data_IF_186246096498
#
_entry.id   IF_186246096498
#
_cell.length_a   1.000
_cell.length_b   1.000
_cell.length_c   1.000
_cell.angle_alpha   90.00
_cell.angle_beta   90.00
_cell.angle_gamma   90.00
#
_symmetry.space_group_name_H-M   'P 1'
#
loop_
_entity.id
_entity.type
_entity.pdbx_description
1 polymer ?
#
# COMPACT_ATOMS: atom_id res chain seq x y z
N UNK A 1 -7.46 17.32 -20.07
CA UNK A 1 -6.63 16.08 -21.35
C UNK A 1 -7.00 15.27 -21.07
N UNK A 2 -8.34 14.58 -21.74
CA UNK A 2 -8.59 12.83 -20.78
C UNK A 2 -7.81 11.74 -21.58
N UNK A 3 -7.04 11.48 -22.38
CA UNK A 3 -6.41 10.48 -23.20
C UNK A 3 -4.86 10.58 -22.72
N UNK A 4 -4.67 10.44 -21.51
CA UNK A 4 -3.14 10.00 -21.05
C UNK A 4 -3.16 8.46 -20.37
N UNK A 5 -2.60 7.96 -20.94
CA UNK A 5 -2.46 6.31 -21.14
C UNK A 5 -2.01 5.97 -19.34
N UNK A 6 -2.34 5.04 -19.44
CA UNK A 6 -2.31 3.86 -17.46
C UNK A 6 -0.79 4.80 -17.42
N UNK A 7 0.33 4.49 -17.56
CA UNK A 7 1.78 4.82 -17.08
C UNK A 7 1.44 6.60 -17.10
N UNK A 8 1.02 7.57 -18.04
CA UNK A 8 1.40 8.66 -18.09
C UNK A 8 0.32 9.15 -17.34
N UNK A 9 -0.69 8.54 -16.60
CA UNK A 9 -1.20 8.94 -15.70
C UNK A 9 -0.92 8.92 -14.49
N UNK A 10 -0.21 7.74 -14.11
CA UNK A 10 1.07 7.37 -12.90
C UNK A 10 2.00 8.32 -13.07
N UNK A 11 2.29 8.58 -13.92
CA UNK A 11 3.52 9.80 -13.87
C UNK A 11 3.05 10.77 -13.19
N UNK A 12 2.22 11.92 -13.89
CA UNK A 12 1.17 12.86 -13.08
C UNK A 12 0.97 12.92 -11.86
N UNK A 13 0.39 11.43 -11.21
CA UNK A 13 0.45 11.40 -9.80
C UNK A 13 1.69 11.38 -9.07
N UNK A 14 2.66 10.88 -9.49
CA UNK A 14 3.85 10.68 -8.86
C UNK A 14 4.79 11.49 -9.04
N UNK A 15 4.72 12.79 -9.89
CA UNK A 15 5.25 14.06 -10.33
C UNK A 15 4.95 14.59 -8.91
N UNK A 16 3.59 15.03 -9.17
CA UNK A 16 2.46 15.61 -7.83
C UNK A 16 2.71 15.09 -6.25
N UNK A 17 2.98 13.77 -6.08
CA UNK A 17 2.88 13.68 -4.86
C UNK A 17 4.94 14.01 -4.06
N UNK A 18 5.66 13.37 -5.32
CA UNK A 18 7.23 12.74 -5.14
C UNK A 18 7.72 14.41 -5.23
N UNK A 19 7.55 14.95 -5.95
CA UNK A 19 8.28 15.99 -7.07
C UNK A 19 7.48 17.59 -6.52
N UNK A 20 6.42 17.79 -6.83
CA UNK A 20 6.01 18.77 -6.08
C UNK A 20 5.80 18.87 -4.23
N UNK A 21 5.05 17.93 -3.98
CA UNK A 21 4.39 18.32 -2.28
C UNK A 21 5.69 17.11 -1.92
N UNK A 22 6.79 16.54 -2.61
CA UNK A 22 7.88 16.36 -1.81
C UNK A 22 7.68 15.56 -0.73
N UNK A 23 6.59 13.83 -1.10
CA UNK A 23 6.51 13.20 -0.10
C UNK A 23 7.71 12.12 -0.50
N UNK A 24 8.03 11.33 0.28
CA UNK A 24 8.97 10.70 0.77
C UNK A 24 9.07 9.38 1.52
N UNK A 25 9.58 8.32 1.46
CA UNK A 25 9.65 7.04 1.86
C UNK A 25 10.68 7.00 3.33
N UNK A 26 10.17 6.38 4.02
CA UNK A 26 11.09 6.27 5.44
C UNK A 26 12.35 6.06 5.08
N UNK A 27 13.71 6.05 5.38
CA UNK A 27 14.57 5.63 5.44
C UNK A 27 14.68 3.42 5.74
N UNK A 28 15.54 2.98 5.19
CA UNK A 28 15.66 1.65 5.43
C UNK A 28 16.39 1.39 7.20
N UNK A 29 16.90 2.55 7.16
CA UNK A 29 18.05 2.23 8.70
C UNK A 29 17.05 2.93 9.51
N UNK A 30 15.99 3.74 9.77
CA UNK A 30 14.84 4.42 10.46
C UNK A 30 13.96 3.22 11.15
N UNK A 31 14.17 2.69 12.31
CA UNK A 31 13.45 2.04 12.94
C UNK A 31 12.08 2.53 12.82
N UNK A 32 11.33 1.63 12.43
CA UNK A 32 9.77 1.90 12.70
C UNK A 32 9.28 2.17 14.09
N UNK A 33 8.74 3.44 14.11
CA UNK A 33 8.34 4.03 15.46
C UNK A 33 6.57 4.27 14.67
N UNK A 34 5.88 3.83 16.02
CA UNK A 34 4.31 4.05 15.83
C UNK A 34 3.76 5.01 15.18
N UNK A 35 4.65 6.73 14.99
CA UNK A 35 4.20 7.62 14.01
C UNK A 35 4.07 7.70 12.70
N UNK A 36 5.04 6.49 12.23
CA UNK A 36 4.83 5.95 10.87
C UNK A 36 3.29 5.92 9.71
N UNK A 37 2.91 4.81 11.28
CA UNK A 37 1.34 4.22 10.57
C UNK A 37 0.70 5.31 10.71
N UNK A 38 0.76 6.23 10.97
CA UNK A 38 -0.48 7.75 11.25
C UNK A 38 -0.40 8.32 10.03
N UNK A 39 -1.91 8.91 9.39
CA UNK A 39 -1.83 9.52 8.25
C UNK A 39 -1.60 11.55 8.31
N UNK A 40 -2.59 11.49 9.80
CA UNK A 40 -1.58 12.51 10.68
C UNK A 40 -0.11 13.32 10.24
N UNK A 41 0.42 12.00 10.47
CA UNK A 41 2.13 12.44 10.91
C UNK A 41 2.59 12.49 9.29
N UNK A 42 2.05 11.68 8.44
CA UNK A 42 2.63 11.39 7.06
C UNK A 42 2.45 13.01 6.46
N UNK A 43 1.26 13.82 6.57
CA UNK A 43 0.51 14.72 6.14
C UNK A 43 1.56 15.86 6.67
N UNK A 44 1.54 15.94 7.53
CA UNK A 44 2.81 16.55 8.42
C UNK A 44 4.10 16.95 7.95
N UNK A 45 4.81 15.54 8.35
CA UNK A 45 6.23 15.16 8.31
C UNK A 45 6.28 14.86 6.36
N UNK A 46 5.55 14.96 5.43
CA UNK A 46 5.56 14.48 4.04
C UNK A 46 6.75 13.43 4.74
N UNK A 47 6.85 12.51 5.27
CA UNK A 47 7.84 10.67 5.48
C UNK A 47 6.63 9.80 5.88
N UNK A 48 6.46 8.75 5.64
CA UNK A 48 5.71 7.51 5.26
C UNK A 48 6.45 6.03 4.93
N UNK A 49 5.72 5.13 5.74
CA UNK A 49 6.28 3.81 5.10
C UNK A 49 5.03 3.48 4.23
N UNK A 50 5.63 1.85 3.27
CA UNK A 50 5.03 1.80 2.60
C UNK A 50 3.32 1.62 2.70
N UNK A 51 2.86 1.38 3.65
CA UNK A 51 1.52 1.61 4.03
C UNK A 51 0.61 2.82 4.06
N UNK A 52 1.67 3.74 4.37
CA UNK A 52 0.30 5.16 4.86
C UNK A 52 0.99 6.07 3.37
N UNK A 53 1.95 5.45 2.98
CA UNK A 53 1.99 6.39 1.40
C UNK A 53 1.09 5.69 0.48
N UNK A 54 1.37 3.87 0.92
CA UNK A 54 0.50 3.64 -0.17
C UNK A 54 -1.47 4.22 -0.16
N UNK A 55 -1.78 4.23 1.12
CA UNK A 55 -3.08 4.68 1.28
C UNK A 55 -3.49 6.13 1.15
N UNK A 56 -2.54 7.08 0.68
CA UNK A 56 -2.46 8.20 0.62
C UNK A 56 -2.67 8.56 -0.91
N UNK A 57 -1.83 7.04 -1.97
CA UNK A 57 -1.24 7.30 -3.25
C UNK A 57 -2.98 6.75 -3.48
N UNK A 58 -3.44 5.13 -3.32
CA UNK A 58 -4.68 4.89 -3.60
C UNK A 58 -5.82 6.32 -3.47
N UNK A 59 -5.56 6.51 -2.63
CA UNK A 59 -7.12 7.26 -2.22
C UNK A 59 -7.02 8.56 -3.26
N UNK A 60 -5.64 8.66 -3.60
CA UNK A 60 -6.16 10.23 -4.11
C UNK A 60 -6.08 9.92 -5.96
N UNK A 61 -5.84 8.50 -5.98
CA UNK A 61 -6.00 8.02 -7.71
C UNK A 61 -7.89 7.27 -7.73
N UNK A 62 -8.14 6.83 -6.71
CA UNK A 62 -9.44 6.52 -6.64
C UNK A 62 -10.55 8.02 -6.62
N UNK A 63 -9.83 9.00 -6.09
CA UNK A 63 -11.00 10.08 -6.32
C UNK A 63 -10.97 10.88 -7.36
N UNK A 64 -9.70 10.07 -8.20
CA UNK A 64 -9.87 10.89 -9.58
C UNK A 64 -10.22 9.94 -10.70
N UNK A 65 -10.36 8.66 -10.12
CA UNK A 65 -11.22 7.22 -10.70
C UNK A 65 -10.04 6.60 -11.67
N UNK A 66 -9.04 6.77 -11.04
CA UNK A 66 -8.17 5.90 -11.30
C UNK A 66 -7.93 4.57 -10.45
N UNK A 67 -8.27 3.55 -11.29
CA UNK A 67 -8.20 2.33 -10.19
C UNK A 67 -7.34 1.66 -9.65
N UNK A 68 -6.61 2.19 -9.12
CA UNK A 68 -5.39 1.64 -8.05
C UNK A 68 -5.86 1.54 -6.89
N UNK A 69 -5.21 -0.11 -6.38
CA UNK A 69 -5.57 -0.79 -5.09
C UNK A 69 -4.76 -1.34 -4.52
N UNK A 70 -4.58 -1.38 -3.03
CA UNK A 70 -3.74 -2.09 -2.52
C UNK A 70 -3.53 -3.44 -2.95
N UNK A 71 -2.37 -4.31 -2.31
CA UNK A 71 -1.68 -4.62 -2.48
C UNK A 71 -1.30 -5.74 -1.15
N UNK A 72 -1.41 -6.28 -0.27
CA UNK A 72 -1.14 -7.04 1.04
C UNK A 72 0.44 -7.99 1.08
N UNK A 73 1.13 -7.67 0.54
CA UNK A 73 2.68 -8.06 0.61
C UNK A 73 3.06 -8.95 1.64
N UNK A 74 4.29 -10.06 2.17
CA UNK A 74 4.35 -9.97 3.64
C UNK A 74 5.68 -8.85 3.40
N UNK A 75 6.16 -7.92 4.87
CA UNK A 75 6.64 -6.97 5.09
C UNK A 75 6.63 -5.96 4.41
N UNK A 76 5.63 -5.84 3.14
CA UNK A 76 5.95 -4.61 2.42
C UNK A 76 4.29 -4.57 1.86
N UNK A 77 3.93 -3.40 1.53
CA UNK A 77 2.63 -3.06 0.65
C UNK A 77 2.96 -1.98 -0.16
N UNK A 78 2.41 -2.89 -1.48
CA UNK A 78 2.27 -1.87 -2.76
C UNK A 78 0.77 -1.92 -3.36
N UNK A 79 1.04 -1.23 -4.63
CA UNK A 79 -0.45 -0.74 -5.14
C UNK A 79 -0.60 -1.76 -6.45
N UNK A 80 -1.63 -1.89 -7.00
CA UNK A 80 -1.89 -2.70 -8.62
C UNK A 80 -2.56 -1.13 -9.65
N UNK A 81 -2.74 -1.51 -10.65
CA UNK A 81 -2.67 -0.62 -11.54
C UNK A 81 -3.68 -1.33 -12.21
N UNK A 82 -5.14 -1.36 -12.26
CA UNK A 82 -6.31 -2.76 -12.80
C UNK A 82 -6.70 -1.55 -14.17
N UNK A 83 -6.63 -2.70 -15.10
CA UNK A 83 -7.42 -2.31 -16.28
C UNK A 83 -8.98 -1.40 -16.15
N UNK A 84 -8.84 -0.34 -16.85
CA UNK A 84 -9.77 0.51 -16.55
C UNK A 84 -10.80 0.79 -17.77
N UNK A 85 -10.79 -0.27 -18.46
CA UNK A 85 -11.70 -0.56 -19.79
C UNK A 85 -12.35 -1.92 -19.14
N UNK A 86 -12.68 -2.15 -17.74
CA UNK A 86 -13.50 -3.20 -17.47
C UNK A 86 -14.71 -2.25 -16.50
N UNK A 87 -16.03 -2.91 -16.01
CA UNK A 87 -16.87 -2.34 -15.64
C UNK A 87 -16.33 -2.11 -14.41
N UNK A 88 -17.19 -1.46 -13.63
CA UNK A 88 -16.58 -1.30 -12.11
C UNK A 88 -17.11 -2.38 -11.25
N UNK A 89 -16.44 -3.06 -10.33
CA UNK A 89 -17.03 -4.49 -10.03
C UNK A 89 -16.16 -4.22 -8.50
N UNK A 90 -16.72 -5.08 -7.49
CA UNK A 90 -15.88 -4.98 -6.17
C UNK A 90 -14.89 -5.66 -6.07
N UNK A 91 -13.95 -5.35 -4.97
CA UNK A 91 -12.44 -5.90 -4.93
C UNK A 91 -12.02 -7.02 -4.84
N UNK A 92 -13.20 -7.77 -4.21
CA UNK A 92 -13.27 -8.87 -4.19
C UNK A 92 -13.46 -10.01 -5.26
N UNK A 93 -14.04 -9.07 -6.51
CA UNK A 93 -14.01 -9.84 -7.71
C UNK A 93 -13.22 -9.78 -8.84
N UNK A 94 -12.04 -8.83 -8.32
CA UNK A 94 -10.70 -8.67 -9.47
C UNK A 94 -10.14 -9.39 -9.55
N UNK A 95 -9.57 -10.14 -10.49
CA UNK A 95 -8.14 -11.05 -11.09
C UNK A 95 -7.14 -10.61 -11.05
N UNK A 96 -5.90 -11.66 -11.20
CA UNK A 96 -4.54 -10.99 -11.23
C UNK A 96 -4.60 -10.74 -12.72
N UNK A 97 -5.02 -11.61 -13.51
CA UNK A 97 -4.39 -11.23 -15.10
C UNK A 97 -5.69 -9.65 -15.59
N UNK A 98 -6.26 -9.05 -14.49
CA UNK A 98 -6.93 -7.49 -15.01
C UNK A 98 -5.63 -6.79 -14.40
N UNK A 99 -4.63 -7.20 -13.32
CA UNK A 99 -3.26 -6.22 -13.22
C UNK A 99 -2.84 -5.59 -14.50
N UNK A 100 -2.68 -4.60 -14.88
CA UNK A 100 -1.51 -4.18 -15.99
C UNK A 100 -0.28 -3.80 -15.54
N UNK A 101 -0.20 -3.53 -14.34
CA UNK A 101 1.13 -3.09 -13.13
C UNK A 101 1.34 -2.56 -11.90
N UNK A 102 2.70 -2.71 -11.04
CA UNK A 102 2.50 -2.66 -9.62
C UNK A 102 3.14 -1.33 -9.86
N UNK A 103 3.03 -0.60 -8.49
CA UNK A 103 3.67 0.64 -7.73
C UNK A 103 4.20 0.11 -6.51
N UNK A 104 5.50 0.95 -6.35
CA UNK A 104 6.04 0.95 -5.12
C UNK A 104 6.01 2.44 -4.74
N UNK A 105 5.02 2.69 -3.78
CA UNK A 105 5.00 4.00 -3.54
C UNK A 105 5.82 4.34 -2.12
N UNK A 106 6.37 3.55 -1.69
CA UNK A 106 7.87 4.03 -0.77
C UNK A 106 8.47 4.41 -1.65
N UNK A 107 8.92 3.57 -2.96
CA UNK A 107 10.27 3.87 -3.61
C UNK A 107 9.74 4.72 -4.99
N UNK A 108 9.03 6.27 -4.50
CA UNK A 108 8.33 6.98 -5.57
C UNK A 108 7.42 6.60 -6.39
N UNK A 109 6.29 6.04 -6.15
CA UNK A 109 5.77 5.27 -7.50
C UNK A 109 6.48 4.52 -8.46
N UNK A 110 7.71 3.95 -8.14
CA UNK A 110 8.60 3.26 -9.32
C UNK A 110 7.43 1.98 -9.50
N UNK A 111 7.67 1.59 -11.03
CA UNK A 111 6.48 0.49 -11.71
C UNK A 111 7.31 -0.28 -12.08
N UNK A 112 6.96 -1.79 -11.20
CA UNK A 112 7.52 -3.22 -11.71
C UNK A 112 6.01 -4.09 -11.87
N UNK A 113 6.81 -5.08 -12.50
CA UNK A 113 5.93 -5.99 -12.93
C UNK A 113 5.63 -7.64 -12.14
N UNK A 114 4.72 -8.27 -12.17
CA UNK A 114 4.80 -9.33 -11.70
C UNK A 114 5.87 -10.28 -11.62
N UNK A 115 6.81 -10.76 -12.18
CA UNK A 115 8.02 -11.01 -12.39
C UNK A 115 8.91 -10.90 -11.46
N UNK A 116 9.23 -9.40 -10.89
CA UNK A 116 9.80 -8.77 -10.36
C UNK A 116 9.28 -8.99 -8.89
N UNK A 117 7.54 -8.82 -8.46
CA UNK A 117 6.84 -9.85 -6.99
C UNK A 117 7.48 -10.84 -6.77
N UNK A 118 7.54 -12.07 -7.89
CA UNK A 118 8.27 -13.27 -7.82
C UNK A 118 9.42 -13.53 -7.09
N UNK A 119 10.64 -12.45 -7.94
CA UNK A 119 11.90 -12.88 -7.46
C UNK A 119 12.21 -12.30 -6.25
N UNK A 120 11.41 -11.10 -5.69
CA UNK A 120 11.21 -10.10 -4.13
C UNK A 120 10.80 -11.58 -3.01
N UNK A 121 10.11 -12.41 -3.51
CA UNK A 121 9.16 -13.31 -2.53
C UNK A 121 9.88 -14.48 -2.87
N UNK A 122 10.74 -14.99 -4.00
CA UNK A 122 11.85 -15.93 -3.37
C UNK A 122 13.33 -15.57 -2.96
N UNK A 123 13.69 -14.43 -3.25
CA UNK A 123 14.44 -13.52 -2.66
C UNK A 123 14.38 -13.95 -1.13
N UNK A 124 13.10 -13.49 -0.19
CA UNK A 124 12.63 -13.59 0.72
C UNK A 124 12.29 -14.63 1.56
N UNK A 125 12.54 -16.02 0.45
CA UNK A 125 12.26 -17.21 0.66
C UNK A 125 10.99 -17.47 1.42
N UNK A 126 9.71 -16.77 0.97
CA UNK A 126 8.43 -17.02 1.17
C UNK A 126 7.46 -18.05 -0.05
N UNK A 127 6.80 -18.75 0.43
CA UNK A 127 6.13 -19.22 -0.45
C UNK A 127 5.19 -18.39 -1.02
N UNK A 128 5.24 -18.87 -2.75
CA UNK A 128 4.02 -17.92 -3.27
C UNK A 128 2.55 -18.69 -3.17
N UNK A 129 1.95 -17.31 -3.06
CA UNK A 129 0.70 -17.04 -3.07
C UNK A 129 -0.10 -16.20 -3.80
N UNK A 130 -1.63 -16.30 -4.47
CA UNK A 130 -2.21 -15.99 -5.25
C UNK A 130 -2.47 -14.62 -4.75
N UNK A 131 -2.90 -14.49 -3.52
CA UNK A 131 -2.80 -13.21 -3.13
C UNK A 131 -1.99 -11.71 -2.94
N UNK A 132 -1.19 -12.27 -3.45
CA UNK A 132 -0.03 -11.90 -3.70
C UNK A 132 -0.04 -10.73 -5.12
N UNK A 133 -0.77 -11.53 -5.96
CA UNK A 133 -0.68 -10.55 -7.36
C UNK A 133 -2.69 -9.94 -7.50
N UNK A 134 -2.89 -10.25 -6.08
CA UNK A 134 -4.78 -9.41 -6.74
C UNK A 134 -5.02 -8.32 -5.44
N UNK A 135 -5.59 -7.29 -5.45
CA UNK A 135 -5.96 -6.19 -5.08
C UNK A 135 -6.52 -6.96 -3.38
N UNK A 136 -6.47 -6.36 -2.14
CA UNK A 136 -6.95 -6.13 -1.24
C UNK A 136 -7.91 -5.51 -0.60
N UNK A 137 -9.12 -5.98 -0.11
CA UNK A 137 -10.09 -5.06 0.59
C UNK A 137 -9.26 -4.24 1.78
N UNK A 138 -10.16 -3.29 1.81
CA UNK A 138 -10.24 -2.08 2.73
C UNK A 138 -10.07 -2.86 3.94
N UNK A 139 -11.02 -3.81 4.63
CA UNK A 139 -11.14 -4.43 5.52
C UNK A 139 -9.13 -5.13 5.83
N UNK A 140 -8.70 -5.77 4.81
CA UNK A 140 -7.76 -6.40 4.76
C UNK A 140 -6.67 -5.36 4.89
N UNK A 141 -6.51 -4.01 4.51
CA UNK A 141 -5.51 -3.03 4.63
C UNK A 141 -5.72 -2.15 6.26
N UNK A 142 -7.15 -1.80 6.58
CA UNK A 142 -7.62 -1.77 8.19
C UNK A 142 -6.74 -2.73 9.02
N UNK A 143 -6.88 -3.68 8.70
CA UNK A 143 -6.22 -5.47 9.78
C UNK A 143 -4.83 -5.26 10.06
N UNK A 144 -4.22 -4.80 8.39
CA UNK A 144 -2.75 -4.51 8.32
C UNK A 144 -2.24 -3.78 9.20
N UNK A 145 -2.88 -2.13 8.70
CA UNK A 145 -2.64 -1.01 9.96
C UNK A 145 -2.41 -1.61 11.33
N UNK A 146 -3.77 -2.03 11.77
CA UNK A 146 -3.91 -2.30 13.37
C UNK A 146 -3.22 -3.48 13.87
N UNK A 147 -2.64 -4.26 12.77
CA UNK A 147 -1.68 -5.49 13.15
C UNK A 147 -0.34 -4.79 13.33
N UNK A 148 0.16 -4.22 12.73
CA UNK A 148 1.96 -3.17 12.63
C UNK A 148 1.83 -2.21 13.49
N UNK A 149 0.55 -1.52 14.05
CA UNK A 149 0.74 -0.29 15.43
C UNK A 149 0.42 -1.35 16.32
N UNK A 150 -0.04 -2.43 16.84
CA UNK A 150 -0.12 -3.26 18.32
C UNK A 150 1.38 -4.08 18.27
N UNK A 151 1.97 -4.58 16.87
CA UNK A 151 3.43 -5.11 17.04
C UNK A 151 4.34 -4.21 17.25
N UNK A 152 4.15 -2.87 16.77
CA UNK A 152 5.20 -1.66 17.38
C UNK A 152 5.27 -1.14 19.03
N UNK A 153 3.77 -1.43 19.64
CA UNK A 153 3.58 -1.07 20.71
C UNK A 153 4.46 -1.97 21.41
N UNK A 154 4.34 -3.48 21.36
CA UNK A 154 4.91 -4.45 21.37
C UNK A 154 6.57 -4.21 21.51
N UNK A 155 6.71 -4.07 20.71
CA UNK A 155 8.38 -3.47 20.74
C UNK A 155 9.17 -2.66 21.35
N UNK A 156 8.11 -1.23 21.33
CA UNK A 156 8.23 0.12 22.64
C UNK A 156 7.65 -0.56 23.45
N UNK A 157 7.49 -1.68 24.20
CA UNK A 157 7.07 -2.14 25.74
C UNK A 157 5.88 -1.97 26.21
N UNK A 158 4.91 -1.69 25.39
CA UNK A 158 4.16 -1.34 25.79
C UNK A 158 2.77 -2.53 25.42
N UNK A 159 2.55 -3.64 26.28
CA UNK A 159 1.67 -4.61 25.50
C UNK A 159 0.71 -4.24 25.95
N UNK A 160 0.07 -3.75 26.64
CA UNK A 160 -1.71 -3.35 26.92
C UNK A 160 -2.12 -2.53 25.92
N UNK A 161 -1.35 -1.39 25.29
CA UNK A 161 -1.77 -1.26 24.71
C UNK A 161 -1.94 -1.72 23.01
N UNK A 162 -1.14 -2.62 22.53
CA UNK A 162 -1.66 -3.77 21.97
C UNK A 162 -2.83 -4.85 21.93
N UNK A 163 -2.99 -5.27 23.09
CA UNK A 163 -4.01 -6.15 23.77
C UNK A 163 -5.42 -5.21 23.32
N UNK A 164 -5.39 -3.43 23.31
CA UNK A 164 -6.48 -3.43 23.39
C UNK A 164 -6.73 -3.09 21.75
N UNK A 165 -5.26 -2.87 20.52
CA UNK A 165 -5.59 -3.21 19.74
C UNK A 165 -5.93 -4.57 18.96
N UNK A 166 -5.40 -5.75 19.29
CA UNK A 166 -5.43 -7.41 19.22
C UNK A 166 -7.45 -7.72 19.49
N UNK A 167 -7.74 -7.15 20.48
CA UNK A 167 -9.56 -6.81 21.01
C UNK A 167 -10.14 -6.39 19.63
N UNK A 168 -9.84 -5.11 19.13
CA UNK A 168 -10.09 -4.61 18.02
C UNK A 168 -10.31 -5.59 16.71
N UNK A 169 -9.23 -6.36 16.52
CA UNK A 169 -9.30 -7.28 15.58
C UNK A 169 -10.00 -8.31 15.34
N UNK A 170 -10.09 -8.75 16.48
CA UNK A 170 -11.09 -9.54 17.12
C UNK A 170 -12.49 -9.52 16.45
N UNK A 171 -12.66 -8.39 16.50
CA UNK A 171 -14.34 -7.64 15.96
C UNK A 171 -14.13 -6.94 14.74
N UNK A 172 -13.09 -7.43 13.75
CA UNK A 172 -13.07 -6.75 12.47
C UNK A 172 -13.33 -8.21 11.77
N UNK A 173 -13.83 -9.25 12.27
CA UNK A 173 -14.18 -10.04 11.60
C UNK A 173 -15.67 -10.59 10.71
#
# INVERSE_FOLDING_TARGET
>A
NDNLTALEKIKVINHVLFEIHQFKGQSPKQKSSLNTYFLNELLDSKTGNALTLGMLYMTIAQQLRIPIFGIDLPDHFILAYMDDSMPAKEIEDFMEDEVLFYLNALNKGAVFTQNEIELYLKQMKLEINEAYFRPCSNKSIIRRLITEIADTYILENMPEKADTLNLLLSLLD
#
